data_IF_381121495152
#
_entry.id   IF_381121495152
#
_cell.length_a   1.000
_cell.length_b   1.000
_cell.length_c   1.000
_cell.angle_alpha   90.00
_cell.angle_beta   90.00
_cell.angle_gamma   90.00
#
_symmetry.space_group_name_H-M   'P 1'
#
loop_
_entity.id
_entity.type
_entity.pdbx_description
1 polymer ?
#
# COMPACT_ATOMS: atom_id res chain seq x y z
N UNK A 1 -4.07 5.76 -10.25
CA UNK A 1 -3.36 4.51 -9.68
C UNK A 1 -3.51 3.52 -8.99
N UNK A 2 -5.06 3.50 -8.19
CA UNK A 2 -5.51 2.77 -7.30
C UNK A 2 -5.85 1.49 -8.24
N UNK A 3 -6.55 1.76 -9.84
CA UNK A 3 -7.11 0.27 -10.43
C UNK A 3 -5.70 -0.42 -10.96
N UNK A 4 -4.51 0.52 -10.97
CA UNK A 4 -3.05 -0.52 -11.54
C UNK A 4 -2.86 -1.56 -10.64
N UNK A 5 -2.57 -0.72 -9.27
CA UNK A 5 -2.00 -1.31 -8.16
C UNK A 5 -2.84 -2.45 -7.89
N UNK A 6 -3.78 -2.81 -7.93
CA UNK A 6 -5.30 -3.78 -7.80
C UNK A 6 -4.72 -4.52 -9.03
N UNK A 7 -4.86 -4.44 -9.50
CA UNK A 7 -4.51 -5.32 -11.38
C UNK A 7 -3.37 -6.16 -10.93
N UNK A 8 -2.09 -5.55 -10.40
CA UNK A 8 -0.61 -5.68 -10.38
C UNK A 8 -0.65 -6.90 -8.78
N UNK A 9 -1.36 -6.58 -8.04
CA UNK A 9 -1.39 -7.05 -6.76
C UNK A 9 -2.15 -8.76 -6.92
N UNK A 10 -3.27 -8.45 -7.66
CA UNK A 10 -3.59 -9.85 -8.28
C UNK A 10 -3.16 -10.69 -9.37
N UNK A 11 -2.56 -10.03 -10.29
CA UNK A 11 -1.32 -10.97 -10.94
C UNK A 11 0.00 -11.27 -10.04
N UNK A 12 0.54 -11.09 -9.34
CA UNK A 12 1.12 -11.28 -8.14
C UNK A 12 0.36 -12.30 -7.51
N UNK A 13 -0.76 -12.83 -7.30
CA UNK A 13 -1.72 -13.81 -6.75
C UNK A 13 -1.99 -13.17 -4.95
N UNK A 14 -2.07 -11.80 -4.85
CA UNK A 14 -2.56 -10.70 -3.90
C UNK A 14 -3.72 -10.57 -3.90
N UNK A 15 -4.64 -10.44 -2.78
CA UNK A 15 -5.80 -9.92 -2.18
C UNK A 15 -5.54 -8.26 -1.83
N UNK A 16 -5.93 -7.55 -2.62
CA UNK A 16 -5.70 -5.82 -2.25
C UNK A 16 -7.55 -5.75 -1.50
N UNK A 17 -7.51 -4.98 -0.52
CA UNK A 17 -8.37 -4.35 0.28
C UNK A 17 -8.30 -2.82 0.23
N UNK A 18 -9.09 -2.34 -0.76
CA UNK A 18 -9.07 -0.84 0.08
C UNK A 18 -9.91 -0.27 1.50
N UNK A 19 -8.96 0.63 2.00
CA UNK A 19 -9.54 1.32 3.09
C UNK A 19 -10.60 2.05 2.77
N UNK A 20 -11.38 2.67 3.72
CA UNK A 20 -12.36 3.72 3.69
C UNK A 20 -11.63 5.02 2.91
N UNK A 21 -12.57 5.79 2.36
CA UNK A 21 -11.97 7.06 2.05
C UNK A 21 -11.64 8.20 2.81
N UNK A 22 -12.33 7.96 3.68
CA UNK A 22 -11.97 9.15 4.88
C UNK A 22 -11.45 8.01 5.93
N UNK A 23 -10.04 8.47 6.57
CA UNK A 23 -9.44 7.86 7.26
C UNK A 23 -9.74 8.91 8.53
N UNK A 24 -10.49 8.22 9.89
CA UNK A 24 -9.97 8.23 11.26
C UNK A 24 -9.44 7.61 11.59
N UNK A 25 -8.10 7.81 12.64
CA UNK A 25 -7.28 6.95 12.86
C UNK A 25 -7.68 5.59 13.88
N UNK A 26 -8.62 5.79 14.98
CA UNK A 26 -9.51 4.68 15.07
C UNK A 26 -9.87 3.37 13.74
N UNK A 27 -10.72 4.01 12.96
CA UNK A 27 -11.13 3.48 11.93
C UNK A 27 -10.21 2.47 11.07
N UNK A 28 -8.87 3.59 10.49
CA UNK A 28 -7.58 3.04 9.99
C UNK A 28 -7.11 1.67 10.99
N UNK A 29 -7.18 1.89 12.25
CA UNK A 29 -6.73 1.11 13.67
C UNK A 29 -7.28 -0.76 13.32
N UNK A 30 -8.89 -0.59 13.57
CA UNK A 30 -9.81 -1.32 13.32
C UNK A 30 -9.71 -2.11 12.47
N UNK A 31 -9.69 -1.42 10.80
CA UNK A 31 -9.69 -2.24 9.65
C UNK A 31 -8.33 -2.56 9.82
N UNK A 32 -6.98 -2.13 10.13
CA UNK A 32 -5.76 -3.04 10.44
C UNK A 32 -5.61 -4.41 11.18
N UNK A 33 -6.19 -4.10 12.29
CA UNK A 33 -6.72 -5.17 12.93
C UNK A 33 -7.33 -6.11 12.82
N UNK A 34 -8.24 -6.06 11.52
CA UNK A 34 -9.42 -6.97 10.74
C UNK A 34 -8.69 -7.36 9.68
N UNK A 35 -7.98 -6.87 9.45
CA UNK A 35 -7.57 -7.40 7.83
C UNK A 35 -6.30 -7.98 8.26
N UNK A 36 -5.35 -7.41 8.85
CA UNK A 36 -3.57 -7.87 9.29
C UNK A 36 -2.92 -7.95 8.24
N UNK A 37 -2.96 -6.70 7.23
CA UNK A 37 -2.15 -6.53 5.92
C UNK A 37 -1.05 -6.99 6.22
N UNK A 38 -0.07 -7.88 5.12
CA UNK A 38 1.35 -7.85 5.09
C UNK A 38 1.89 -6.40 4.59
N UNK A 39 1.21 -5.80 3.69
CA UNK A 39 1.65 -4.49 3.09
C UNK A 39 0.62 -3.58 3.41
N UNK A 40 0.82 -2.24 3.23
CA UNK A 40 0.19 -0.75 3.23
C UNK A 40 0.70 -0.22 2.34
N UNK A 41 -0.72 0.56 1.70
CA UNK A 41 -0.08 1.26 0.48
C UNK A 41 -1.21 2.78 1.04
N UNK A 42 0.18 3.25 0.94
CA UNK A 42 -0.76 4.93 1.48
C UNK A 42 -0.84 5.87 0.65
N UNK A 43 -1.36 7.32 0.76
CA UNK A 43 -0.79 8.54 -0.25
C UNK A 43 0.29 9.33 0.83
N UNK A 44 1.40 10.03 0.08
CA UNK A 44 2.06 10.35 1.38
C UNK A 44 2.09 11.34 2.39
N UNK A 45 0.81 12.17 2.24
CA UNK A 45 0.31 12.60 3.40
C UNK A 45 0.09 12.24 4.82
N UNK A 46 -0.43 10.70 4.48
CA UNK A 46 -0.93 10.45 6.12
C UNK A 46 0.42 9.55 6.09
N UNK A 47 1.70 9.28 5.80
CA UNK A 47 2.57 8.29 5.66
C UNK A 47 2.79 8.00 6.90
N UNK A 48 2.93 9.60 7.68
CA UNK A 48 3.77 9.48 9.59
C UNK A 48 3.23 8.89 10.30
N UNK A 49 1.45 8.84 10.02
CA UNK A 49 0.86 8.17 11.30
C UNK A 49 0.50 6.81 10.71
N UNK A 50 0.02 6.82 9.47
CA UNK A 50 -0.08 5.32 8.71
C UNK A 50 0.48 4.36 9.39
N UNK A 51 2.19 4.71 8.99
CA UNK A 51 2.91 3.42 9.23
C UNK A 51 3.59 3.46 10.46
N UNK A 52 3.16 4.19 11.62
CA UNK A 52 3.26 4.03 12.93
C UNK A 52 2.25 2.65 13.58
N UNK A 53 1.07 3.45 12.79
CA UNK A 53 -0.27 1.85 13.08
C UNK A 53 0.20 0.82 12.76
N UNK A 54 0.39 0.45 11.14
CA UNK A 54 0.54 -0.36 10.02
C UNK A 54 1.44 -1.51 10.92
N UNK A 55 2.80 -0.78 11.54
CA UNK A 55 3.83 -1.73 12.28
C UNK A 55 3.64 -2.30 13.14
N UNK A 56 2.69 -1.35 14.28
CA UNK A 56 1.89 -1.71 15.49
C UNK A 56 0.91 -3.08 15.44
N UNK A 57 1.05 -3.09 14.09
CA UNK A 57 -0.32 -4.23 14.02
C UNK A 57 0.49 -5.23 13.16
N UNK A 58 2.13 -5.29 12.94
CA UNK A 58 2.37 -6.34 12.29
C UNK A 58 2.63 -6.24 10.90
N UNK A 59 2.50 -5.57 10.26
CA UNK A 59 2.55 -5.42 8.76
C UNK A 59 4.20 -5.28 8.72
N UNK A 60 4.87 -5.80 7.69
CA UNK A 60 6.16 -5.84 6.97
C UNK A 60 6.56 -5.01 6.30
N UNK A 61 5.74 -3.99 5.27
CA UNK A 61 6.40 -2.78 4.29
C UNK A 61 4.88 -1.90 4.65
N UNK A 62 5.63 -0.58 4.41
CA UNK A 62 4.10 0.47 4.16
C UNK A 62 5.31 1.13 3.14
N UNK A 63 4.29 1.10 2.36
CA UNK A 63 4.72 2.24 0.89
C UNK A 63 3.77 3.61 0.80
N UNK A 64 3.88 4.60 -0.05
CA UNK A 64 3.37 5.72 -0.40
C UNK A 64 3.20 5.02 -1.86
N UNK A 65 1.89 5.86 -2.29
CA UNK A 65 1.44 5.68 -3.53
C UNK A 65 0.43 7.11 -3.89
N UNK A 66 0.90 7.84 -4.43
CA UNK A 66 0.22 9.64 -5.00
C UNK A 66 -0.71 9.33 -6.00
N UNK A 67 -1.46 10.00 -6.34
CA UNK A 67 -2.72 9.80 -7.56
C UNK A 67 -1.97 10.22 -8.71
N UNK A 68 -0.78 11.22 -8.71
CA UNK A 68 0.26 11.46 -9.89
C UNK A 68 1.45 10.18 -9.92
N UNK A 69 1.23 9.09 -9.02
CA UNK A 69 2.25 8.19 -8.81
C UNK A 69 3.56 8.02 -8.32
N UNK A 70 3.42 9.29 -7.79
CA UNK A 70 4.74 9.51 -7.05
C UNK A 70 4.91 8.94 -5.50
N UNK A 71 6.17 8.48 -5.26
CA UNK A 71 5.98 7.79 -3.73
C UNK A 71 6.83 6.50 -3.54
N UNK A 72 6.86 5.83 -2.61
CA UNK A 72 7.99 4.82 -2.44
C UNK A 72 7.45 3.36 -3.00
N UNK A 73 6.37 3.10 -3.53
CA UNK A 73 5.82 1.90 -4.36
C UNK A 73 6.51 1.76 -5.23
N UNK A 74 6.48 2.60 -6.62
CA UNK A 74 6.81 2.62 -7.64
C UNK A 74 8.18 3.08 -7.85
N UNK A 75 8.53 3.95 -7.22
CA UNK A 75 10.14 3.89 -7.04
C UNK A 75 11.03 2.75 -6.40
N UNK A 76 10.00 1.93 -6.06
CA UNK A 76 10.61 0.19 -5.51
C UNK A 76 10.65 -0.33 -6.67
N UNK A 77 9.16 -0.23 -6.93
CA UNK A 77 9.27 -1.62 -8.33
C UNK A 77 9.74 -1.20 -9.49
N UNK A 78 10.59 0.12 -9.55
CA UNK A 78 11.33 0.37 -11.26
C UNK A 78 12.73 -0.73 -10.51
N UNK A 79 12.99 -0.85 -9.88
CA UNK A 79 14.28 -1.95 -9.36
C UNK A 79 13.95 -3.06 -9.59
N UNK A 80 13.21 -3.51 -10.05
CA UNK A 80 12.26 -5.02 -10.48
C UNK A 80 11.52 -5.25 -11.90
N UNK A 81 12.20 -4.35 -12.18
CA UNK A 81 11.39 -4.17 -14.36
C UNK A 81 12.73 -5.13 -14.86
N UNK A 82 11.84 -6.40 -14.99
CA UNK A 82 12.07 -7.44 -16.01
C UNK A 82 12.53 -7.01 -17.44
N UNK A 83 13.92 -6.70 -17.87
CA UNK A 83 13.88 -6.65 -19.22
C UNK A 83 13.74 -8.08 -19.95
N UNK A 84 12.27 -7.45 -20.89
CA UNK A 84 11.80 -8.45 -21.44
C UNK A 84 13.41 -8.83 -22.74
N UNK A 85 13.66 -9.87 -22.55
CA UNK A 85 14.47 -10.08 -23.42
C UNK A 85 14.26 -9.92 -24.86
N UNK A 86 15.03 -9.31 -26.00
CA UNK A 86 14.93 -9.45 -27.19
C UNK A 86 15.54 -10.61 -27.03
#
# INVERSE_FOLDING_TARGET
MRAVVHAAARHAGLHAIDGPEVLRQEEVRDALAQTSPAVVVCPPEVFGWMSKLAFLQGCRAVYTCGADGAGTLLDRAAHFVRATGT
#
